data_IF_455166525732
#
_entry.id   IF_455166525732
#
_cell.length_a   1.000
_cell.length_b   1.000
_cell.length_c   1.000
_cell.angle_alpha   90.00
_cell.angle_beta   90.00
_cell.angle_gamma   90.00
#
_symmetry.space_group_name_H-M   'P 1'
#
loop_
_entity.id
_entity.type
_entity.pdbx_description
1 polymer ?
#
# COMPACT_ATOMS: atom_id res chain seq x y z
N UNK A 1 -18.56 9.66 6.45
CA UNK A 1 -18.19 10.15 7.46
C UNK A 1 -19.53 10.15 8.14
N UNK A 2 -19.71 8.91 9.05
CA UNK A 2 -21.05 8.94 9.76
C UNK A 2 -21.35 10.04 10.38
N UNK A 3 -22.43 10.34 11.11
CA UNK A 3 -22.55 11.61 12.22
C UNK A 3 -21.66 11.54 13.45
N UNK A 4 -21.19 10.31 13.75
CA UNK A 4 -20.17 10.27 15.39
C UNK A 4 -18.78 10.78 14.59
N UNK A 5 -18.97 10.83 13.14
CA UNK A 5 -17.42 11.09 12.96
C UNK A 5 -16.21 10.05 12.86
N UNK A 6 -16.77 8.69 12.31
CA UNK A 6 -16.39 7.30 12.30
C UNK A 6 -16.37 7.63 10.79
N UNK A 7 -15.28 6.90 10.34
CA UNK A 7 -14.81 6.45 9.00
C UNK A 7 -14.29 8.00 7.96
N UNK A 8 -13.59 7.38 6.95
CA UNK A 8 -12.81 8.56 6.11
C UNK A 8 -11.23 8.36 6.43
N UNK A 9 -10.82 9.85 5.48
CA UNK A 9 -9.24 9.56 5.29
C UNK A 9 -8.85 10.44 6.10
N UNK A 10 -7.34 10.51 6.95
CA UNK A 10 -6.98 11.26 7.36
C UNK A 10 -5.41 11.53 6.44
N UNK A 11 -4.91 12.84 6.21
CA UNK A 11 -3.60 12.82 5.04
C UNK A 11 -2.66 13.17 6.46
N UNK A 12 -1.59 12.31 6.98
CA UNK A 12 -0.74 12.48 8.07
C UNK A 12 0.74 12.71 7.33
N UNK A 13 1.86 13.61 7.84
CA UNK A 13 3.09 13.40 7.55
C UNK A 13 3.46 12.69 8.52
N UNK A 14 3.19 12.68 9.62
CA UNK A 14 3.66 11.90 10.70
C UNK A 14 3.56 10.74 10.60
N UNK A 15 3.20 10.17 9.95
CA UNK A 15 3.30 8.51 9.52
C UNK A 15 3.93 7.80 8.08
N UNK A 16 4.73 7.16 8.39
CA UNK A 16 5.48 6.65 6.83
C UNK A 16 4.38 5.87 5.89
N UNK A 17 3.49 5.00 6.61
CA UNK A 17 3.31 3.67 6.14
C UNK A 17 1.38 4.61 6.01
N UNK A 18 0.63 4.28 4.84
CA UNK A 18 -0.87 4.53 4.26
C UNK A 18 -1.37 2.79 5.47
N UNK A 19 -2.13 3.38 5.99
CA UNK A 19 -3.15 2.58 6.82
C UNK A 19 -4.73 2.51 6.01
N UNK A 20 -5.13 1.49 5.86
CA UNK A 20 -6.68 1.09 5.33
C UNK A 20 -7.51 0.76 6.60
N UNK A 21 -8.98 1.08 6.54
CA UNK A 21 -9.24 0.10 6.73
C UNK A 21 -9.68 -1.27 6.43
N UNK A 22 -9.56 -2.09 7.08
CA UNK A 22 -8.93 -3.91 6.74
C UNK A 22 -9.66 -4.11 5.54
N UNK A 23 -10.95 -4.34 5.28
CA UNK A 23 -11.32 -4.82 3.89
C UNK A 23 -11.26 -4.21 2.29
N UNK A 24 -10.74 -2.70 2.98
CA UNK A 24 -10.09 -1.58 1.82
C UNK A 24 -9.10 -2.17 1.77
N UNK A 25 -8.23 -2.34 2.36
CA UNK A 25 -6.88 -3.17 2.82
C UNK A 25 -6.57 -3.82 1.72
N UNK A 26 -7.51 -5.21 1.91
CA UNK A 26 -7.89 -6.75 1.85
C UNK A 26 -8.03 -6.94 0.75
N UNK A 27 -9.13 -6.01 -0.24
CA UNK A 27 -9.32 -5.82 -1.19
C UNK A 27 -8.13 -5.13 -2.28
N UNK A 28 -7.36 -4.25 -2.09
CA UNK A 28 -6.29 -3.33 -2.43
C UNK A 28 -5.22 -4.68 -2.61
N UNK A 29 -4.82 -5.07 -1.94
CA UNK A 29 -4.05 -6.00 -1.48
C UNK A 29 -4.04 -6.94 -2.50
N UNK A 30 -5.29 -8.01 -2.28
CA UNK A 30 -5.54 -9.00 -3.22
C UNK A 30 -5.05 -8.62 -4.60
N UNK A 31 -6.11 -7.48 -5.04
CA UNK A 31 -5.32 -7.33 -6.53
C UNK A 31 -4.40 -6.73 -7.10
N UNK A 32 -3.70 -5.97 -6.41
CA UNK A 32 -2.07 -5.84 -6.13
C UNK A 32 -1.46 -7.03 -6.12
N UNK A 33 -1.61 -8.36 -5.47
CA UNK A 33 -1.09 -9.66 -5.47
C UNK A 33 -1.15 -9.93 -6.80
N UNK A 34 -2.50 -10.22 -7.37
CA UNK A 34 -2.58 -10.98 -8.48
C UNK A 34 -2.12 -10.28 -9.80
N UNK A 35 -1.89 -8.59 -9.64
CA UNK A 35 -1.45 -7.93 -10.94
C UNK A 35 0.45 -8.62 -10.79
N UNK A 36 0.81 -8.52 -9.66
CA UNK A 36 2.28 -8.68 -9.38
C UNK A 36 2.60 -10.12 -9.35
N UNK A 37 1.58 -10.91 -9.89
CA UNK A 37 1.79 -12.74 -9.67
C UNK A 37 3.50 -13.35 -10.51
N UNK A 38 3.70 -11.98 -11.34
CA UNK A 38 4.84 -12.41 -12.18
C UNK A 38 6.55 -12.25 -11.42
N UNK A 39 6.27 -11.79 -10.14
CA UNK A 39 7.24 -11.38 -9.38
C UNK A 39 7.25 -12.29 -8.40
N UNK A 40 8.73 -12.51 -7.77
CA UNK A 40 8.69 -13.60 -7.09
C UNK A 40 8.48 -13.13 -4.94
N UNK A 41 7.46 -13.30 -4.85
CA UNK A 41 7.24 -13.31 -3.53
C UNK A 41 8.48 -13.43 -2.23
N UNK A 42 8.21 -12.86 -1.30
CA UNK A 42 9.20 -12.53 -0.51
C UNK A 42 8.22 -12.85 1.29
N UNK A 43 8.86 -13.17 1.98
CA UNK A 43 8.37 -13.74 3.50
C UNK A 43 8.38 -11.67 3.42
N UNK A 44 6.78 -11.61 4.66
CA UNK A 44 6.49 -10.95 5.14
C UNK A 44 7.40 -10.05 6.31
N UNK A 45 7.40 -8.62 6.45
CA UNK A 45 8.77 -8.02 7.23
C UNK A 45 7.75 -7.03 8.50
N UNK A 46 7.46 -7.43 9.44
CA UNK A 46 6.83 -6.30 11.05
C UNK A 46 5.55 -6.32 10.20
N UNK A 47 5.17 -4.95 9.76
CA UNK A 47 3.39 -4.95 9.72
C UNK A 47 3.02 -5.08 8.13
N UNK A 48 4.35 -5.13 7.02
CA UNK A 48 4.14 -5.83 6.03
C UNK A 48 3.92 -7.21 5.13
N UNK A 49 2.54 -7.76 4.53
CA UNK A 49 2.63 -8.64 4.51
C UNK A 49 2.66 -9.46 3.42
N UNK A 50 2.85 -8.13 2.13
CA UNK A 50 3.04 -8.20 0.88
C UNK A 50 4.56 -7.98 0.64
N UNK A 51 5.68 -8.22 0.45
CA UNK A 51 6.54 -8.53 0.06
C UNK A 51 7.30 -9.13 -1.08
N UNK A 52 8.23 -8.79 -1.80
CA UNK A 52 9.08 -9.13 -3.10
C UNK A 52 10.77 -8.99 -3.07
N UNK A 53 11.06 -10.38 -3.31
CA UNK A 53 12.35 -10.07 -3.76
C UNK A 53 12.55 -9.46 -5.12
N UNK A 54 13.48 -8.50 -5.10
CA UNK A 54 13.51 -8.15 -6.86
C UNK A 54 15.43 -8.39 -6.58
N UNK A 55 16.10 -8.70 -5.87
CA UNK A 55 17.22 -9.22 -6.01
C UNK A 55 17.97 -9.15 -7.05
N UNK A 56 18.90 -8.28 -8.02
CA UNK A 56 19.34 -8.45 -9.39
C UNK A 56 18.72 -8.02 -10.09
N UNK A 57 17.64 -7.02 -10.07
CA UNK A 57 16.63 -7.03 -11.18
C UNK A 57 16.70 -5.23 -10.82
N UNK A 58 17.20 -4.56 -12.48
CA UNK A 58 17.50 -3.01 -12.36
C UNK A 58 16.07 -2.31 -12.62
N UNK A 59 15.07 -3.00 -13.20
CA UNK A 59 14.04 -2.03 -13.30
C UNK A 59 12.69 -3.11 -13.25
N UNK A 60 11.68 -2.95 -12.35
CA UNK A 60 10.32 -4.45 -12.52
C UNK A 60 8.55 -3.63 -12.86
N UNK A 61 8.54 -4.09 -13.50
CA UNK A 61 7.25 -3.61 -13.63
C UNK A 61 5.82 -3.96 -12.42
N UNK A 62 5.58 -3.18 -11.96
CA UNK A 62 4.36 -3.06 -10.71
C UNK A 62 3.17 -2.70 -11.05
N UNK A 63 1.78 -3.08 -10.43
CA UNK A 63 0.72 -2.58 -11.01
C UNK A 63 0.56 -1.13 -10.28
N UNK A 64 -0.16 -0.14 -11.10
CA UNK A 64 -0.45 0.94 -10.98
C UNK A 64 -1.47 1.31 -9.97
N UNK A 65 -1.14 2.20 -8.86
CA UNK A 65 -1.81 2.25 -7.97
C UNK A 65 -2.70 4.11 -7.68
N UNK A 66 -3.95 4.40 -8.08
CA UNK A 66 -4.57 5.43 -7.89
C UNK A 66 -5.68 5.59 -6.76
N UNK A 67 -5.38 7.13 -6.16
CA UNK A 67 -6.11 7.03 -5.18
C UNK A 67 -7.64 8.22 -5.85
N UNK A 68 -8.59 7.80 -6.59
CA UNK A 68 -10.05 8.82 -6.25
C UNK A 68 -10.54 9.47 -5.40
N UNK A 69 -10.66 10.75 -5.51
CA UNK A 69 -11.22 11.51 -4.31
C UNK A 69 -12.37 12.02 -4.60
N UNK A 70 -13.55 12.39 -4.02
CA UNK A 70 -14.73 13.48 -4.22
C UNK A 70 -14.47 13.82 -5.52
N UNK A 71 -15.54 14.12 -6.31
CA UNK A 71 -15.48 15.08 -7.37
C UNK A 71 -14.78 14.12 -9.15
N UNK A 72 -14.67 13.35 -8.61
CA UNK A 72 -13.31 12.66 -9.92
C UNK A 72 -12.24 12.91 -9.89
N UNK A 73 -11.31 13.58 -8.95
CA UNK A 73 -9.91 13.95 -9.18
C UNK A 73 -9.32 12.60 -8.76
N UNK A 74 -7.82 12.35 -9.13
CA UNK A 74 -7.05 11.07 -9.43
C UNK A 74 -5.82 11.23 -8.68
N UNK A 75 -5.28 10.81 -7.98
CA UNK A 75 -4.25 10.73 -7.45
C UNK A 75 -3.16 9.43 -7.86
N UNK A 76 -2.17 9.57 -9.12
CA UNK A 76 -1.34 8.42 -9.54
C UNK A 76 -0.42 8.37 -8.31
N UNK A 77 0.23 7.40 -7.67
CA UNK A 77 0.98 6.99 -6.52
C UNK A 77 2.34 6.51 -7.51
N UNK A 78 3.31 7.43 -7.24
CA UNK A 78 4.47 7.01 -7.61
C UNK A 78 4.78 5.29 -7.35
N UNK A 79 5.38 4.77 -8.15
CA UNK A 79 5.91 2.99 -7.54
C UNK A 79 6.70 3.35 -6.01
N UNK A 80 7.52 4.35 -6.35
CA UNK A 80 8.41 4.69 -5.22
C UNK A 80 7.92 4.78 -3.29
N UNK A 81 6.49 4.92 -4.09
CA UNK A 81 5.86 5.66 -3.06
C UNK A 81 4.47 4.36 -2.15
N UNK A 82 5.14 3.36 -2.63
CA UNK A 82 4.24 1.99 -2.24
C UNK A 82 5.29 0.71 -2.16
N UNK A 83 6.01 0.95 -2.94
CA UNK A 83 7.46 -0.32 -2.84
C UNK A 83 8.61 0.78 -2.25
N UNK A 84 8.26 -0.10 -0.90
CA UNK A 84 9.41 0.26 -0.12
C UNK A 84 10.66 -0.83 0.08
N UNK A 85 11.87 -0.33 0.09
CA UNK A 85 12.67 -1.17 0.15
C UNK A 85 12.72 -1.28 1.85
N UNK A 86 12.75 -2.88 2.14
CA UNK A 86 12.85 -3.30 3.74
C UNK A 86 13.81 -3.74 3.97
N UNK A 87 15.08 -3.83 3.25
CA UNK A 87 16.71 -4.72 3.41
C UNK A 87 17.64 -3.35 2.53
N UNK A 88 18.97 -3.59 2.61
CA UNK A 88 19.77 -3.54 1.56
C UNK A 88 19.98 -4.68 0.39
N UNK A 89 19.68 -5.65 0.70
CA UNK A 89 19.64 -6.99 -0.20
C UNK A 89 18.82 -6.65 -1.18
N UNK A 90 17.45 -6.38 -1.37
CA UNK A 90 16.57 -5.97 -2.38
C UNK A 90 15.06 -6.20 -2.04
N UNK A 91 15.06 -6.20 -0.93
CA UNK A 91 13.18 -7.19 -0.66
C UNK A 91 12.19 -5.27 -0.44
N UNK A 92 11.38 -5.66 -1.03
CA UNK A 92 10.54 -4.20 -1.27
C UNK A 92 9.13 -4.64 -0.67
N UNK A 93 8.43 -4.04 0.14
CA UNK A 93 7.42 -4.63 0.36
C UNK A 93 6.20 -3.17 0.17
N UNK A 94 5.12 -3.81 -0.11
CA UNK A 94 3.75 -3.30 -0.54
C UNK A 94 3.53 -2.05 0.76
N UNK A 95 3.78 -0.85 1.05
CA UNK A 95 3.55 0.37 1.96
C UNK A 95 2.11 0.52 2.17
N UNK A 96 1.32 -0.07 2.29
CA UNK A 96 -0.28 -0.44 2.88
C UNK A 96 -0.14 -1.39 4.00
N UNK A 97 -1.22 -0.99 4.90
CA UNK A 97 -1.71 -1.82 5.99
C UNK A 97 -3.05 -1.73 6.42
N UNK A 98 -3.41 -3.18 7.04
CA UNK A 98 -4.62 -3.32 7.61
C UNK A 98 -5.02 -1.98 9.01
N UNK A 99 -5.68 -1.53 9.11
CA UNK A 99 -6.09 -1.20 10.41
C UNK A 99 -7.42 -1.38 10.85
N UNK A 100 -7.84 -1.77 12.66
CA UNK A 100 -9.21 -1.82 13.29
C UNK A 100 -9.94 -0.72 13.63
N UNK A 101 -8.99 0.56 13.28
CA UNK A 101 -9.97 1.72 13.27
C UNK A 101 -10.73 2.04 11.92
N UNK A 102 -11.64 2.50 12.46
CA UNK A 102 -12.99 2.36 11.14
C UNK A 102 -12.38 4.16 10.18
N UNK A 103 -11.30 4.52 10.46
CA UNK A 103 -10.03 5.79 10.15
C UNK A 103 -9.48 4.76 9.16
N UNK A 104 -9.08 5.87 7.78
CA UNK A 104 -7.49 5.23 7.12
C UNK A 104 -7.04 6.56 7.32
N UNK A 105 -5.38 6.20 7.41
CA UNK A 105 -4.26 7.23 7.03
C UNK A 105 -3.54 7.12 5.79
N UNK A 106 -3.38 8.14 5.00
CA UNK A 106 -2.44 8.11 3.97
C UNK A 106 -1.40 9.02 4.04
N UNK A 107 -0.37 7.94 4.73
CA UNK A 107 1.39 8.99 4.70
C UNK A 107 1.90 9.61 3.77
#
# INVERSE_FOLDING_TARGET
>A
IDNDGNGGVIIDSGTAVTRLESAVYESLRHEFRKGASHLSAAEGVAIFDTCYDLRGQSSVAVPAVELEFAGGKKLQLPAKNFMIPVDLEGTFCFAFAGTTSPLSIIG
#
